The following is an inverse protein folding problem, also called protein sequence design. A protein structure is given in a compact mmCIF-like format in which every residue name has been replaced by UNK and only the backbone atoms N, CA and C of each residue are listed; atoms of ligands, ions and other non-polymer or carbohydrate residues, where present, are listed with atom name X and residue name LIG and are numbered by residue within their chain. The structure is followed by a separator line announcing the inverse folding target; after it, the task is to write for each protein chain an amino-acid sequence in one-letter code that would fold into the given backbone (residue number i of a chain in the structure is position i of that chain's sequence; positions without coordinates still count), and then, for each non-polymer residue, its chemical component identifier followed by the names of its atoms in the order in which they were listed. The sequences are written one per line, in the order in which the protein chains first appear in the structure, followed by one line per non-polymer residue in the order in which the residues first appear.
data_IF_197859952612
#
_entry.id   IF_197859952612
#
_cell.length_a   1.000
_cell.length_b   1.000
_cell.length_c   1.000
_cell.angle_alpha   90.00
_cell.angle_beta   90.00
_cell.angle_gamma   90.00
#
_symmetry.space_group_name_H-M   'P 1'
#
loop_
_entity.id
_entity.type
_entity.pdbx_description
1 polymer ?
#
# COMPACT_ATOMS: atom_id res chain seq x y z
N UNK A 1 9.23 -7.66 1.91
CA UNK A 1 9.45 -6.75 0.97
C UNK A 1 8.79 -5.77 1.27
N UNK A 2 8.81 -4.54 1.33
CA UNK A 2 8.48 -3.48 1.47
C UNK A 2 7.41 -3.04 -0.19
N UNK A 3 6.54 -2.39 0.11
CA UNK A 3 5.98 -1.93 -1.61
C UNK A 3 6.97 -0.76 -1.89
N UNK A 4 7.45 -0.60 -2.72
CA UNK A 4 7.82 0.77 -4.02
C UNK A 4 7.03 1.59 -3.59
N UNK A 5 7.34 2.77 -3.39
CA UNK A 5 6.57 4.08 -3.12
C UNK A 5 7.73 4.85 -4.04
N UNK A 6 7.14 5.92 -4.37
CA UNK A 6 7.82 7.34 -4.56
C UNK A 6 6.75 8.51 -4.53
N UNK A 7 7.24 9.51 -4.48
CA UNK A 7 6.70 10.78 -4.69
C UNK A 7 6.77 11.63 -5.71
N UNK A 8 5.63 11.80 -6.29
CA UNK A 8 5.80 13.29 -7.67
C UNK A 8 4.81 13.96 -7.53
N UNK A 9 4.99 14.96 -8.48
CA UNK A 9 3.39 16.10 -8.16
C UNK A 9 2.49 15.74 -9.06
N UNK A 10 0.93 16.13 -8.60
CA UNK A 10 -0.01 15.92 -8.61
C UNK A 10 -0.65 16.24 -9.99
N UNK A 11 -0.01 17.28 -10.70
CA UNK A 11 -0.58 17.65 -11.91
C UNK A 11 -0.04 16.72 -13.05
N UNK A 12 1.37 16.06 -12.90
CA UNK A 12 1.91 15.29 -13.93
C UNK A 12 1.22 13.83 -13.62
N UNK A 13 1.00 13.59 -12.25
CA UNK A 13 0.30 11.90 -12.30
C UNK A 13 -1.12 12.05 -12.70
N UNK A 14 -2.51 13.60 -11.99
CA UNK A 14 -3.74 13.22 -13.07
C UNK A 14 -3.32 13.33 -14.27
N UNK A 15 -2.02 14.11 -14.83
CA UNK A 15 -2.18 13.81 -16.42
C UNK A 15 -2.18 12.75 -17.09
N UNK A 16 -1.32 11.55 -16.50
CA UNK A 16 -0.67 10.48 -17.05
C UNK A 16 -1.60 9.84 -17.27
N UNK A 17 -2.86 9.58 -16.57
CA UNK A 17 -3.94 8.44 -16.67
C UNK A 17 -3.39 7.28 -15.82
N UNK A 18 -2.15 7.08 -14.99
CA UNK A 18 -1.28 6.41 -14.71
C UNK A 18 -1.86 5.91 -13.39
N UNK A 19 -2.68 6.93 -12.91
CA UNK A 19 -2.88 6.80 -11.46
C UNK A 19 -4.44 5.69 -11.28
N UNK A 20 -5.20 5.85 -12.80
CA UNK A 20 -6.39 5.54 -12.64
C UNK A 20 -5.86 3.88 -13.46
N UNK A 21 -5.10 3.56 -14.28
CA UNK A 21 -4.90 2.35 -14.08
C UNK A 21 -4.18 1.75 -12.98
N UNK A 22 -3.36 2.32 -12.59
CA UNK A 22 -2.76 1.74 -11.06
C UNK A 22 -3.92 0.89 -10.32
N UNK A 23 -4.72 2.21 -9.90
CA UNK A 23 -6.19 2.01 -9.05
C UNK A 23 -7.21 0.81 -9.44
N UNK A 24 -7.35 0.64 -11.21
CA UNK A 24 -8.45 -0.23 -11.43
C UNK A 24 -7.36 -1.84 -11.38
N UNK A 25 -5.95 -1.72 -11.66
CA UNK A 25 -5.20 -2.97 -11.06
C UNK A 25 -5.28 -3.80 -9.95
N UNK A 26 -5.64 -2.45 -9.12
CA UNK A 26 -5.51 -2.58 -7.29
C UNK A 26 -7.16 -3.17 -7.38
N UNK A 27 -8.32 -2.55 -8.10
CA UNK A 27 -9.59 -3.52 -7.82
C UNK A 27 -9.48 -4.58 -8.18
N UNK A 28 -8.75 -5.04 -9.49
CA UNK A 28 -8.60 -6.39 -9.84
C UNK A 28 -7.83 -7.47 -8.79
N UNK A 29 -6.89 -7.23 -8.29
CA UNK A 29 -6.32 -8.04 -7.49
C UNK A 29 -7.42 -7.89 -6.43
N UNK A 30 -8.16 -6.95 -5.84
CA UNK A 30 -8.40 -7.11 -4.63
C UNK A 30 -9.70 -8.42 -4.73
N UNK A 31 -10.45 -7.97 -6.09
CA UNK A 31 -11.25 -9.33 -6.48
C UNK A 31 -11.00 -10.58 -6.51
N UNK A 32 -9.60 -10.76 -7.10
CA UNK A 32 -8.88 -11.79 -7.01
C UNK A 32 -8.26 -12.46 -5.68
N UNK A 33 -8.32 -11.70 -4.93
CA UNK A 33 -7.97 -12.06 -3.56
C UNK A 33 -9.57 -12.15 -2.79
N UNK A 34 -9.96 -11.87 -2.71
CA UNK A 34 -11.97 -12.19 -2.48
C UNK A 34 -12.25 -13.60 -3.11
N UNK A 35 -11.63 -13.49 -4.45
CA UNK A 35 -12.37 -15.10 -5.33
C UNK A 35 -11.42 -16.16 -4.64
N UNK A 36 -10.02 -16.01 -4.13
CA UNK A 36 -9.20 -17.03 -3.61
C UNK A 36 -9.81 -17.01 -2.32
N UNK A 37 -10.14 -16.09 -1.45
CA UNK A 37 -10.58 -16.48 0.00
C UNK A 37 -11.94 -17.55 0.17
N UNK A 38 -12.60 -16.90 -1.01
CA UNK A 38 -13.95 -18.21 -1.10
C UNK A 38 -13.35 -19.51 -1.65
N UNK A 39 -12.44 -19.45 -2.53
CA UNK A 39 -11.87 -21.17 -3.00
C UNK A 39 -11.03 -21.70 -1.71
N UNK A 40 -10.34 -20.92 -1.08
CA UNK A 40 -9.60 -21.67 -0.16
C UNK A 40 -11.11 -21.73 1.05
N UNK A 41 -11.63 -21.48 1.64
CA UNK A 41 -12.68 -21.74 2.31
C UNK A 41 -13.34 -22.70 2.09
N UNK A 42 -13.68 -23.18 0.53
CA UNK A 42 -14.43 -24.30 0.09
C UNK A 42 -13.48 -25.68 0.02
N UNK A 43 -12.57 -25.09 -0.27
CA UNK A 43 -10.74 -26.33 -0.19
C UNK A 43 -11.32 -26.69 1.41
N UNK A 44 -11.12 -26.15 2.33
CA UNK A 44 -10.63 -26.52 4.19
C UNK A 44 -11.67 -27.09 4.14
N UNK A 45 -13.47 -26.32 3.86
CA UNK A 45 -14.47 -27.65 3.98
C UNK A 45 -14.68 -28.85 3.82
N UNK A 46 -14.44 -28.81 2.30
CA UNK A 46 -13.78 -30.25 1.85
C UNK A 46 -13.25 -31.16 2.33
N UNK A 47 -11.83 -30.50 2.66
CA UNK A 47 -10.95 -31.06 3.63
C UNK A 47 -11.67 -31.93 4.99
N UNK A 48 -12.11 -30.81 5.54
CA UNK A 48 -13.10 -30.98 6.98
C UNK A 48 -14.06 -32.38 6.77
N UNK A 49 -14.61 -32.40 5.76
CA UNK A 49 -15.80 -33.14 5.53
C UNK A 49 -14.93 -34.55 4.87
N UNK A 50 -13.90 -34.62 4.63
CA UNK A 50 -12.91 -35.82 4.58
C UNK A 50 -12.39 -36.53 5.20
N UNK A 51 -11.96 -35.93 6.51
CA UNK A 51 -11.82 -36.20 8.04
C UNK A 51 -12.44 -36.54 8.40
N UNK A 52 -13.67 -36.06 8.66
CA UNK A 52 -15.18 -36.11 9.23
C UNK A 52 -15.32 -37.99 8.70
N UNK A 53 -15.57 -38.02 7.64
CA UNK A 53 -15.83 -39.25 6.94
C UNK A 53 -14.59 -40.48 7.42
N UNK A 54 -13.02 -40.65 7.47
CA UNK A 54 -12.49 -41.42 7.52
C UNK A 54 -12.67 -41.32 9.08
N UNK A 55 -13.00 -40.55 10.02
CA UNK A 55 -12.99 -41.47 11.44
C UNK A 55 -14.11 -41.82 11.90
N UNK A 56 -15.41 -41.66 10.86
CA UNK A 56 -16.54 -42.59 11.13
C UNK A 56 -16.27 -43.76 10.54
N UNK A 57 -15.51 -43.64 9.38
CA UNK A 57 -15.45 -45.05 9.05
C UNK A 57 -14.27 -46.50 10.28
N UNK A 58 -13.07 -45.41 10.39
CA UNK A 58 -12.63 -46.08 12.20
C UNK A 58 -13.42 -46.25 13.08
N UNK A 59 -14.90 -45.97 13.41
CA UNK A 59 -15.28 -46.53 14.63
C UNK A 59 -16.72 -47.69 14.03
N UNK A 60 -16.41 -48.42 12.94
CA UNK A 60 -17.12 -49.33 12.60
C UNK A 60 -18.12 -49.48 11.67
N UNK A 61 -18.85 -48.31 11.07
CA UNK A 61 -19.86 -48.32 10.42
C UNK A 61 -19.79 -48.30 9.09
N UNK A 62 -18.58 -49.07 8.30
CA UNK A 62 -18.16 -48.70 6.89
C UNK A 62 -18.63 -50.38 6.07
N UNK A 63 -20.01 -50.32 5.33
CA UNK A 63 -20.51 -50.43 4.09
C UNK A 63 -20.19 -49.99 3.06
N UNK A 64 -20.15 -51.34 2.31
CA UNK A 64 -19.65 -50.94 1.04
C UNK A 64 -20.01 -49.69 0.02
N UNK A 65 -20.82 -49.12 0.95
CA UNK A 65 -21.31 -47.45 0.01
C UNK A 65 -20.38 -46.16 0.54
N UNK A 66 -19.55 -46.51 1.38
CA UNK A 66 -18.64 -45.52 1.88
C UNK A 66 -17.33 -45.26 1.31
N UNK A 67 -17.13 -46.45 0.68
CA UNK A 67 -15.56 -46.35 -0.08
C UNK A 67 -15.54 -45.53 -1.27
N UNK A 68 -16.64 -45.55 -1.82
CA UNK A 68 -17.46 -44.92 -3.60
C UNK A 68 -17.60 -43.53 -2.85
N UNK A 69 -17.79 -43.25 -2.00
CA UNK A 69 -18.22 -41.61 -1.16
C UNK A 69 -16.85 -41.36 -1.14
N UNK A 70 -15.79 -41.63 -0.87
CA UNK A 70 -14.24 -41.74 0.16
C UNK A 70 -13.89 -41.17 -1.27
N UNK A 71 -13.36 -41.91 -2.28
CA UNK A 71 -12.80 -41.43 -3.40
C UNK A 71 -13.28 -40.19 -4.64
N UNK A 72 -14.90 -40.26 -4.67
CA UNK A 72 -15.35 -38.92 -5.21
C UNK A 72 -15.48 -37.75 -4.12
N UNK A 73 -15.28 -37.97 -2.53
CA UNK A 73 -14.94 -36.33 -1.93
C UNK A 73 -13.19 -36.14 -1.98
N UNK A 74 -12.60 -37.19 -2.25
CA UNK A 74 -11.28 -36.74 -2.60
C UNK A 74 -11.12 -36.17 -3.79
N UNK A 75 -11.29 -36.98 -5.07
CA UNK A 75 -11.36 -36.16 -6.39
C UNK A 75 -12.20 -34.31 -6.42
N UNK A 76 -13.24 -34.54 -5.68
CA UNK A 76 -13.93 -32.81 -5.08
C UNK A 76 -12.88 -32.53 -4.64
N UNK A 77 -12.06 -32.56 -3.77
CA UNK A 77 -11.21 -31.44 -3.27
C UNK A 77 -9.48 -31.69 -4.09
N UNK A 78 -9.70 -32.64 -4.86
CA UNK A 78 -8.46 -32.62 -5.57
C UNK A 78 -8.80 -31.67 -6.79
N UNK A 79 -10.01 -31.00 -7.47
CA UNK A 79 -10.45 -30.27 -7.98
C UNK A 79 -10.59 -28.62 -7.95
N UNK A 80 -10.84 -28.85 -6.36
CA UNK A 80 -11.35 -27.16 -5.40
C UNK A 80 -9.31 -26.79 -4.99
N UNK A 81 -8.67 -27.51 -4.80
CA UNK A 81 -7.09 -27.59 -4.86
C UNK A 81 -6.40 -26.96 -5.98
N UNK A 82 -6.68 -27.43 -6.97
CA UNK A 82 -6.42 -27.77 -8.74
C UNK A 82 -6.80 -26.11 -9.06
N UNK A 83 -8.16 -25.54 -8.63
CA UNK A 83 -8.63 -24.08 -8.74
C UNK A 83 -8.18 -23.34 -7.86
N UNK A 84 -8.26 -23.30 -6.83
CA UNK A 84 -7.44 -22.48 -6.27
C UNK A 84 -5.94 -22.32 -6.36
N UNK A 85 -5.24 -23.10 -6.50
CA UNK A 85 -3.75 -22.52 -7.09
C UNK A 85 -3.75 -21.97 -8.48
N UNK A 86 -4.83 -22.31 -9.48
CA UNK A 86 -4.79 -21.47 -10.43
C UNK A 86 -5.51 -19.86 -10.21
N UNK A 87 -6.45 -19.78 -9.38
CA UNK A 87 -6.77 -18.33 -8.77
C UNK A 87 -5.30 -17.82 -8.27
N UNK A 88 -4.72 -18.53 -7.58
CA UNK A 88 -3.33 -18.25 -6.83
C UNK A 88 -2.36 -17.60 -7.87
N UNK A 89 -2.44 -18.36 -9.11
CA UNK A 89 -1.19 -18.02 -10.00
C UNK A 89 -1.81 -16.96 -10.76
N UNK A 90 -3.03 -16.63 -10.99
CA UNK A 90 -3.78 -15.19 -11.35
C UNK A 90 -3.65 -14.01 -10.37
N UNK A 91 -3.78 -14.31 -9.19
CA UNK A 91 -3.47 -13.21 -8.25
C UNK A 91 -1.89 -12.48 -8.70
N UNK A 92 -1.21 -13.56 -8.50
CA UNK A 92 0.49 -13.00 -8.57
C UNK A 92 0.55 -12.54 -10.14
N UNK A 93 0.32 -13.41 -11.14
CA UNK A 93 -0.13 -12.55 -12.50
C UNK A 93 -0.72 -10.85 -12.57
N UNK A 94 -1.68 -10.97 -11.64
CA UNK A 94 -1.76 -9.21 -11.69
C UNK A 94 -1.36 -8.76 -10.50
N UNK A 95 -0.44 -9.05 -9.78
CA UNK A 95 0.38 -7.86 -9.23
C UNK A 95 1.72 -8.31 -9.51
N UNK A 96 1.97 -8.90 -10.86
CA UNK A 96 2.96 -8.52 -11.61
C UNK A 96 3.05 -7.18 -12.82
N UNK A 97 1.66 -7.52 -13.06
CA UNK A 97 0.72 -6.69 -14.01
C UNK A 97 0.94 -4.68 -12.59
N UNK A 98 0.57 -4.91 -11.55
CA UNK A 98 0.62 -3.96 -10.61
C UNK A 98 2.39 -3.32 -10.91
N UNK A 99 2.97 -4.47 -10.57
CA UNK A 99 4.58 -3.43 -10.44
C UNK A 99 5.16 -3.74 -12.38
N UNK A 100 4.74 -3.71 -13.21
CA UNK A 100 4.72 -3.43 -14.41
C UNK A 100 4.48 -1.98 -14.46
N UNK A 101 3.30 -1.54 -14.13
CA UNK A 101 2.56 -0.14 -14.35
C UNK A 101 3.22 0.51 -13.59
N UNK A 102 3.48 0.15 -12.42
CA UNK A 102 4.70 1.09 -11.63
C UNK A 102 6.09 1.47 -12.54
N UNK A 103 6.53 0.51 -12.63
CA UNK A 103 7.93 0.65 -13.18
C UNK A 103 7.85 1.42 -14.72
N UNK A 104 6.65 1.72 -15.17
CA UNK A 104 6.44 2.43 -16.56
C UNK A 104 6.45 4.16 -15.82
N UNK A 105 5.65 4.55 -14.41
CA UNK A 105 5.87 5.16 -14.29
C UNK A 105 7.43 5.79 -13.43
N UNK A 106 7.96 5.37 -13.60
CA UNK A 106 9.50 5.32 -12.85
C UNK A 106 10.22 5.50 -13.93
N UNK A 107 10.20 4.84 -15.58
CA UNK A 107 10.40 5.09 -16.79
C UNK A 107 9.75 6.44 -17.85
N UNK A 108 9.34 6.76 -16.95
CA UNK A 108 8.12 8.32 -17.97
C UNK A 108 8.77 9.37 -17.87
N UNK A 109 8.93 10.08 -18.71
CA UNK A 109 10.28 11.46 -18.38
C UNK A 109 9.38 12.26 -18.37
N UNK A 110 7.97 12.11 -17.95
CA UNK A 110 6.58 13.04 -17.47
C UNK A 110 7.27 13.51 -15.72
N UNK A 111 7.26 12.10 -15.37
CA UNK A 111 7.04 11.79 -13.80
C UNK A 111 8.52 11.77 -13.01
N UNK A 112 8.56 12.78 -12.31
CA UNK A 112 10.07 13.38 -11.90
C UNK A 112 9.87 13.05 -10.23
N UNK A 113 10.28 11.58 -10.20
CA UNK A 113 10.67 11.04 -8.73
C UNK A 113 11.39 12.29 -7.96
N UNK A 114 10.66 12.65 -6.90
CA UNK A 114 10.84 13.86 -6.20
C UNK A 114 11.14 13.30 -4.51
N UNK A 115 11.20 11.68 -4.05
CA UNK A 115 11.33 11.28 -3.36
C UNK A 115 12.39 11.78 -2.54
N UNK A 116 13.73 11.64 -3.38
CA UNK A 116 14.94 12.57 -2.49
C UNK A 116 14.89 14.00 -2.01
N UNK A 117 14.22 14.61 -3.44
CA UNK A 117 14.30 16.23 -2.72
C UNK A 117 13.43 16.11 -1.53
N UNK A 118 12.30 16.01 -1.29
CA UNK A 118 11.53 15.51 0.39
C UNK A 118 12.20 15.02 1.32
N UNK A 119 12.87 13.81 1.21
CA UNK A 119 13.87 13.37 2.05
C UNK A 119 14.77 14.41 2.55
N UNK A 120 15.24 14.91 1.69
CA UNK A 120 16.01 15.93 2.07
C UNK A 120 15.62 17.01 2.65
N UNK A 121 14.74 17.77 2.26
CA UNK A 121 13.78 19.17 2.79
C UNK A 121 13.74 18.51 3.99
N UNK A 122 13.16 17.31 4.53
CA UNK A 122 12.30 16.76 5.83
C UNK A 122 13.90 16.69 6.33
N UNK A 123 14.87 16.21 6.41
CA UNK A 123 16.45 15.89 7.20
C UNK A 123 16.26 17.52 7.91
N UNK A 124 16.49 18.63 6.79
CA UNK A 124 17.03 19.91 6.67
C UNK A 124 15.82 20.62 7.95
N UNK A 125 14.76 20.36 7.86
CA UNK A 125 13.95 20.70 8.62
C UNK A 125 14.33 20.07 9.79
N UNK A 126 14.11 19.06 10.02
CA UNK A 126 14.39 18.09 11.38
C UNK A 126 15.41 19.05 12.10
N UNK A 127 16.51 18.81 11.42
CA UNK A 127 18.01 19.75 11.74
C UNK A 127 17.73 21.03 12.15
N UNK A 128 16.83 21.95 11.58
CA UNK A 128 16.31 22.98 11.58
C UNK A 128 15.70 23.37 13.18
N UNK A 129 15.05 22.09 13.36
CA UNK A 129 13.92 22.27 14.69
C UNK A 129 15.27 21.74 15.87
N UNK A 130 15.90 20.82 15.46
CA UNK A 130 16.58 20.43 16.86
C UNK A 130 17.56 21.37 17.05
N UNK A 131 18.38 22.57 16.41
CA UNK A 131 19.13 23.58 16.19
C UNK A 131 18.10 24.47 16.99
N UNK A 132 16.82 25.00 16.81
CA UNK A 132 16.00 25.47 18.19
C UNK A 132 16.07 24.80 18.85
N UNK A 133 15.37 23.30 19.49
CA UNK A 133 15.04 22.87 20.62
C UNK A 133 16.31 23.05 21.39
N UNK A 134 17.79 22.77 20.50
CA UNK A 134 19.19 22.65 21.26
C UNK A 134 19.67 24.54 22.12
N UNK A 135 19.03 25.31 21.67
CA UNK A 135 19.21 26.69 21.85
C UNK A 135 20.43 27.09 21.37
N UNK A 136 20.97 26.46 19.66
CA UNK A 136 21.82 27.07 19.08
C UNK A 136 21.43 28.35 18.03
N UNK A 137 20.18 28.11 17.65
CA UNK A 137 19.60 29.35 16.84
C UNK A 137 18.38 29.96 18.41
N UNK A 138 19.21 31.36 17.98
CA UNK A 138 18.00 31.98 18.66
C UNK A 138 16.46 32.26 18.14
N UNK A 139 15.34 32.11 18.89
CA UNK A 139 13.79 32.39 18.55
C UNK A 139 14.20 33.49 17.45
N UNK A 140 13.51 33.48 16.15
CA UNK A 140 13.58 35.02 15.69
C UNK A 140 12.18 35.67 15.67
N UNK A 141 11.89 36.87 16.12
CA UNK A 141 10.85 37.24 17.19
C UNK A 141 10.15 37.71 15.52
N UNK A 142 9.17 36.34 15.20
CA UNK A 142 8.35 36.78 13.54
C UNK A 142 7.33 37.29 14.40
N UNK A 143 7.13 38.63 14.67
CA UNK A 143 6.53 39.75 14.86
C UNK A 143 4.82 39.22 15.00
N UNK A 144 4.74 38.83 16.11
CA UNK A 144 3.02 37.98 16.45
C UNK A 144 1.98 39.00 16.73
N UNK A 145 2.43 40.10 16.29
CA UNK A 145 1.58 41.23 16.78
C UNK A 145 0.40 41.29 15.31
N UNK A 146 0.73 40.71 14.22
CA UNK A 146 0.07 40.47 12.87
C UNK A 146 -0.45 39.46 12.77
N UNK A 147 -1.79 39.84 12.56
CA UNK A 147 -3.22 38.61 12.35
C UNK A 147 -2.16 38.90 10.68
N UNK A 148 -1.38 37.06 10.93
CA UNK A 148 -0.52 36.74 9.31
C UNK A 148 -1.99 36.04 8.96
N UNK A 149 -2.71 36.18 7.92
CA UNK A 149 -3.37 36.10 6.91
C UNK A 149 -2.70 34.24 6.54
N UNK A 150 -3.62 33.04 6.89
CA UNK A 150 -3.32 31.85 6.33
C UNK A 150 -2.11 31.88 5.40
N UNK A 151 -3.20 32.42 3.76
CA UNK A 151 -2.35 32.55 2.47
C UNK A 151 -0.85 33.22 2.55
N UNK A 152 -0.81 34.36 3.58
CA UNK A 152 0.67 35.15 3.37
C UNK A 152 1.80 34.58 4.42
N UNK A 153 1.09 33.40 5.16
CA UNK A 153 2.04 32.72 6.12
C UNK A 153 2.29 31.28 5.06
N UNK A 154 1.13 30.96 4.16
CA UNK A 154 2.01 30.00 2.87
C UNK A 154 2.98 30.74 2.18
N UNK A 155 2.59 31.52 1.31
CA UNK A 155 3.53 32.11 0.61
C UNK A 155 5.21 32.27 1.68
N UNK A 156 4.94 33.37 2.67
CA UNK A 156 6.17 33.61 3.58
C UNK A 156 6.72 31.51 3.45
N UNK A 157 6.06 30.72 4.26
CA UNK A 157 6.86 29.72 3.85
C UNK A 157 7.63 28.47 2.64
N UNK A 158 6.90 29.21 1.92
CA UNK A 158 7.39 29.06 0.32
C UNK A 158 8.56 29.86 0.15
N UNK A 159 8.70 30.93 -0.01
CA UNK A 159 9.49 32.18 0.19
C UNK A 159 10.92 31.18 1.66
N UNK A 160 10.50 30.93 2.23
CA UNK A 160 11.70 30.33 3.41
C UNK A 160 11.95 29.04 2.90
N UNK A 161 11.19 27.93 2.67
CA UNK A 161 11.84 26.84 2.22
C UNK A 161 12.51 26.84 0.84
N UNK A 162 12.04 27.93 -0.23
CA UNK A 162 12.91 27.85 -1.48
C UNK A 162 14.28 28.86 -1.17
N UNK A 163 14.26 29.79 -0.53
CA UNK A 163 15.71 30.81 0.57
C UNK A 163 16.48 29.54 0.97
N UNK A 164 16.08 28.39 1.81
CA UNK A 164 17.01 27.47 2.12
C UNK A 164 16.93 27.93 3.90
N UNK A 165 15.97 28.91 4.25
CA UNK A 165 15.60 29.43 5.24
C UNK A 165 14.91 28.31 6.26
N UNK A 166 15.18 27.18 6.85
CA UNK A 166 14.50 26.48 7.41
C UNK A 166 14.05 26.85 8.94
N UNK A 167 15.15 27.78 9.24
CA UNK A 167 14.63 27.74 10.81
C UNK A 167 13.74 28.53 10.68
N UNK A 168 13.51 29.62 10.14
CA UNK A 168 12.60 30.66 9.68
C UNK A 168 11.16 30.22 9.67
N UNK A 169 11.60 29.05 8.21
CA UNK A 169 10.14 28.10 8.35
C UNK A 169 9.49 27.74 9.54
N UNK A 170 10.54 27.06 10.21
CA UNK A 170 10.18 26.06 11.49
C UNK A 170 9.42 27.40 12.31
N UNK A 171 10.47 28.63 12.60
CA UNK A 171 9.32 29.36 13.99
C UNK A 171 8.41 29.61 13.15
N UNK A 172 8.03 30.35 11.72
CA UNK A 172 6.83 30.45 11.01
C UNK A 172 5.41 29.49 11.55
N UNK A 173 6.41 28.10 11.34
CA UNK A 173 4.78 27.20 11.55
C UNK A 173 4.46 27.03 13.06
N UNK A 174 5.73 27.42 13.74
CA UNK A 174 5.23 27.36 15.49
C UNK A 174 4.15 28.49 15.69
N UNK A 175 4.56 29.77 14.87
CA UNK A 175 3.64 30.65 15.45
C UNK A 175 2.25 30.62 14.75
N UNK A 176 2.42 29.31 14.40
CA UNK A 176 0.61 29.36 13.73
C UNK A 176 -0.12 27.79 14.13
N UNK A 177 0.87 26.95 15.30
CA UNK A 177 0.23 26.29 16.29
C UNK A 177 -0.88 26.70 17.24
#
# INVERSE_FOLDING_TARGET
MECPFFFCDSETLTGSRVLEKHKFNLLEIQECLDTYGLRKDQAEQSLELIKSTIKQQSLGDGGTSTAVSNEEQKLDLCRRLYSLIFQLILLFENYVKLMDIFRSLEGSPQVSDISLQLCSLKEQLNHALEELENGQVSPINIDSSKPVIKQEAVKNLLEYISGQQYVKAVQLVRAFR
#
